data_IF_041650022108
#
_entry.id   IF_041650022108
#
_cell.length_a   1.000
_cell.length_b   1.000
_cell.length_c   1.000
_cell.angle_alpha   90.00
_cell.angle_beta   90.00
_cell.angle_gamma   90.00
#
_symmetry.space_group_name_H-M   'P 1'
#
loop_
_entity.id
_entity.type
_entity.pdbx_description
1 polymer ?
#
# COMPACT_ATOMS: atom_id res chain seq x y z
N UNK A 1 -0.37 -8.78 -23.09
CA UNK A 1 0.46 -9.66 -22.25
C UNK A 1 1.03 -7.83 -22.25
N UNK A 2 0.95 -7.16 -20.86
CA UNK A 2 1.34 -5.73 -20.75
C UNK A 2 2.63 -5.78 -19.23
N UNK A 3 3.90 -6.19 -19.91
CA UNK A 3 4.98 -6.30 -19.16
C UNK A 3 5.13 -5.05 -17.82
N UNK A 4 4.31 -4.89 -16.86
CA UNK A 4 5.03 -3.92 -15.86
C UNK A 4 6.07 -3.43 -15.77
N UNK A 5 6.39 -2.13 -15.85
CA UNK A 5 7.78 -1.42 -15.79
C UNK A 5 7.36 -0.50 -14.99
N UNK A 6 7.53 -0.82 -13.26
CA UNK A 6 7.89 0.21 -12.42
C UNK A 6 9.25 0.83 -11.83
N UNK A 7 9.25 2.18 -11.74
CA UNK A 7 10.75 2.77 -10.88
C UNK A 7 9.85 2.27 -9.40
N UNK A 8 11.17 1.65 -9.21
CA UNK A 8 11.29 1.68 -7.34
C UNK A 8 12.56 2.17 -6.81
N UNK A 9 12.17 3.54 -6.54
CA UNK A 9 13.19 4.16 -5.90
C UNK A 9 13.14 3.77 -3.61
N UNK A 10 13.52 3.71 -3.19
CA UNK A 10 13.80 3.93 -2.14
C UNK A 10 14.14 4.92 -1.36
N UNK A 11 13.84 5.53 -0.42
CA UNK A 11 14.85 6.90 0.37
C UNK A 11 14.83 6.55 1.90
N UNK A 12 15.85 6.11 2.40
CA UNK A 12 16.49 6.41 4.11
C UNK A 12 16.00 7.75 4.32
N UNK A 13 15.19 7.72 5.36
CA UNK A 13 15.33 8.90 6.30
C UNK A 13 16.10 9.00 7.27
N UNK A 14 17.00 10.14 7.58
CA UNK A 14 17.70 9.88 8.64
C UNK A 14 19.58 9.92 7.88
N UNK A 15 19.53 8.79 6.89
CA UNK A 15 21.13 8.56 6.37
C UNK A 15 21.57 9.33 5.10
N UNK A 16 20.16 10.15 4.83
CA UNK A 16 20.81 10.71 2.86
C UNK A 16 20.90 9.46 2.54
N UNK A 17 20.82 8.61 2.45
CA UNK A 17 20.94 7.20 1.28
C UNK A 17 19.65 7.31 0.34
N UNK A 18 19.59 7.45 -1.12
CA UNK A 18 18.66 7.14 -1.96
C UNK A 18 19.40 5.97 -2.27
N UNK A 19 18.28 4.86 -2.48
CA UNK A 19 18.66 3.46 -3.17
C UNK A 19 17.73 3.55 -4.39
N UNK A 20 18.20 4.11 -5.81
CA UNK A 20 17.56 3.55 -6.76
C UNK A 20 17.31 1.98 -7.02
N UNK A 21 16.12 1.30 -7.12
CA UNK A 21 16.30 -0.01 -7.40
C UNK A 21 16.19 0.21 -9.21
N UNK A 22 17.86 0.63 -9.79
CA UNK A 22 17.91 -0.08 -11.46
C UNK A 22 18.81 -0.66 -10.99
N UNK A 23 18.79 -1.60 -11.42
CA UNK A 23 19.57 -2.67 -11.37
C UNK A 23 20.75 -2.02 -12.13
N UNK A 24 22.24 -1.86 -11.70
CA UNK A 24 23.53 -1.15 -12.42
C UNK A 24 23.30 0.24 -12.27
N UNK A 25 24.04 1.04 -11.88
CA UNK A 25 24.62 2.13 -11.96
C UNK A 25 24.80 3.16 -13.22
N UNK A 26 24.62 4.23 -13.07
CA UNK A 26 24.68 5.06 -14.23
C UNK A 26 25.43 5.72 -14.56
N UNK A 27 27.10 4.68 -15.35
CA UNK A 27 28.31 5.21 -15.40
C UNK A 27 28.83 3.41 -15.71
N UNK A 28 28.15 3.69 -17.25
CA UNK A 28 28.62 2.54 -18.45
C UNK A 28 28.00 2.68 -19.81
N UNK A 29 28.62 3.23 -20.41
CA UNK A 29 28.49 3.23 -22.23
C UNK A 29 27.01 2.86 -22.82
N UNK A 30 26.37 3.90 -23.85
CA UNK A 30 25.40 3.56 -24.39
C UNK A 30 25.18 2.91 -25.34
N UNK A 31 25.61 1.66 -25.88
CA UNK A 31 25.61 0.86 -26.67
C UNK A 31 25.09 -0.86 -26.15
N UNK A 32 24.45 -1.20 -24.90
CA UNK A 32 23.67 -2.49 -24.46
C UNK A 32 22.32 -2.18 -23.76
N UNK A 33 20.97 -2.82 -24.38
CA UNK A 33 19.85 -2.39 -23.70
C UNK A 33 19.74 -3.90 -22.29
N UNK A 34 20.26 -2.71 -21.16
CA UNK A 34 20.46 -3.28 -19.84
C UNK A 34 18.90 -3.89 -19.72
N UNK A 35 18.25 -4.83 -19.48
CA UNK A 35 17.11 -5.23 -18.57
C UNK A 35 17.08 -5.04 -17.63
N UNK A 36 16.29 -4.09 -16.80
CA UNK A 36 15.59 -4.19 -15.85
C UNK A 36 14.50 -4.56 -14.98
N UNK A 37 15.47 -5.49 -13.78
CA UNK A 37 14.63 -6.38 -13.11
C UNK A 37 13.78 -5.73 -11.71
N UNK A 38 12.63 -6.34 -11.78
CA UNK A 38 11.65 -5.30 -10.82
C UNK A 38 11.87 -5.86 -9.55
N UNK A 39 12.40 -6.82 -9.33
CA UNK A 39 12.43 -7.38 -8.11
C UNK A 39 14.04 -7.67 -7.78
N UNK A 40 14.11 -6.42 -6.81
CA UNK A 40 15.49 -5.56 -6.29
C UNK A 40 15.83 -6.73 -4.88
N UNK A 41 17.12 -6.26 -4.13
CA UNK A 41 17.61 -6.80 -3.28
C UNK A 41 17.09 -5.79 -2.14
N UNK A 42 16.45 -4.68 -2.49
CA UNK A 42 15.78 -4.14 -1.51
C UNK A 42 14.65 -3.81 -1.12
N UNK A 43 13.25 -4.31 -2.48
CA UNK A 43 11.91 -4.18 -2.17
C UNK A 43 11.77 -4.85 -2.97
N UNK A 44 10.93 -5.85 -2.63
CA UNK A 44 9.77 -6.79 -3.56
C UNK A 44 7.87 -6.47 -3.31
N UNK A 45 6.90 -6.42 -4.31
CA UNK A 45 5.54 -5.73 -3.81
C UNK A 45 5.27 -6.70 -4.76
N UNK A 46 4.42 -7.84 -4.01
CA UNK A 46 3.63 -8.62 -4.61
C UNK A 46 1.58 -7.77 -4.77
N UNK A 47 1.55 -7.86 -6.30
CA UNK A 47 0.49 -7.42 -6.53
C UNK A 47 -0.22 -8.29 -7.02
N UNK A 48 -1.82 -7.66 -6.42
CA UNK A 48 -2.86 -8.45 -6.01
C UNK A 48 -3.66 -9.89 -7.41
N UNK A 49 -3.50 -9.26 -8.33
CA UNK A 49 -3.33 -10.26 -9.43
C UNK A 49 -2.37 -10.77 -10.20
N UNK A 50 -1.62 -10.64 -9.22
CA UNK A 50 0.01 -11.97 -9.48
C UNK A 50 0.05 -12.82 -8.44
N UNK A 51 -0.76 -12.68 -7.06
CA UNK A 51 0.21 -13.05 -6.27
C UNK A 51 -0.97 -13.92 -5.36
N UNK A 52 -0.46 -15.24 -5.01
CA UNK A 52 -1.38 -16.19 -4.61
C UNK A 52 -3.11 -16.48 -5.70
N UNK A 53 -3.91 -16.84 -4.64
CA UNK A 53 -5.58 -16.60 -5.33
C UNK A 53 -6.13 -15.67 -3.82
N UNK A 54 -5.90 -14.80 -4.54
CA UNK A 54 -7.03 -14.09 -3.77
C UNK A 54 -8.45 -13.55 -4.37
N UNK A 55 -9.70 -13.76 -3.85
CA UNK A 55 -10.96 -13.95 -4.70
C UNK A 55 -11.26 -12.79 -4.96
N UNK A 56 -11.76 -12.36 -5.63
CA UNK A 56 -12.26 -11.07 -6.78
C UNK A 56 -13.07 -11.25 -7.58
N UNK A 57 -14.34 -10.01 -7.78
CA UNK A 57 -14.65 -9.85 -9.09
C UNK A 57 -13.86 -8.92 -10.18
N UNK A 58 -14.11 -9.84 -11.59
CA UNK A 58 -13.03 -8.72 -12.30
C UNK A 58 -14.15 -7.63 -12.93
N UNK A 59 -13.44 -6.52 -12.59
CA UNK A 59 -13.94 -5.42 -13.21
C UNK A 59 -15.19 -5.13 -11.81
N UNK A 60 -15.42 -5.97 -10.83
CA UNK A 60 -16.88 -6.23 -10.07
C UNK A 60 -17.92 -6.49 -10.80
N UNK A 61 -17.87 -7.13 -11.94
CA UNK A 61 -18.80 -8.12 -12.88
C UNK A 61 -19.11 -9.42 -11.51
N UNK A 62 -20.25 -9.47 -11.56
CA UNK A 62 -20.36 -10.90 -10.17
C UNK A 62 -20.59 -12.30 -11.56
N UNK A 63 -20.57 -12.43 -12.54
CA UNK A 63 -20.65 -13.01 -13.25
C UNK A 63 -18.91 -13.22 -13.68
N UNK A 64 -18.06 -12.60 -13.39
CA UNK A 64 -16.79 -12.92 -13.64
C UNK A 64 -15.93 -13.28 -12.27
N UNK A 65 -16.63 -14.42 -11.41
CA UNK A 65 -15.52 -14.30 -10.06
C UNK A 65 -14.62 -15.11 -10.18
N UNK A 66 -13.26 -14.45 -10.34
CA UNK A 66 -11.86 -15.23 -9.90
C UNK A 66 -11.75 -15.91 -8.64
N UNK A 67 -11.08 -16.57 -8.89
CA UNK A 67 -10.60 -17.45 -7.63
C UNK A 67 -11.65 -17.28 -6.27
N UNK A 68 -13.44 -17.90 -7.05
CA UNK A 68 -14.56 -17.84 -6.34
C UNK A 68 -14.96 -16.59 -5.29
N UNK A 69 -14.35 -15.39 -6.04
CA UNK A 69 -15.12 -13.68 -5.91
C UNK A 69 -15.01 -12.98 -4.76
N UNK A 70 -15.42 -14.39 -3.61
CA UNK A 70 -15.85 -13.68 -2.20
C UNK A 70 -14.59 -14.33 -1.16
N UNK A 71 -14.24 -13.77 -0.41
CA UNK A 71 -12.94 -14.35 1.03
C UNK A 71 -13.39 -15.27 1.53
N UNK A 72 -14.66 -15.96 1.28
CA UNK A 72 -15.24 -17.24 2.09
C UNK A 72 -15.09 -18.41 0.89
N UNK A 73 -15.44 -17.82 -0.20
CA UNK A 73 -15.10 -19.09 -1.03
C UNK A 73 -13.49 -19.38 -1.39
N UNK A 74 -12.87 -18.66 -0.95
CA UNK A 74 -11.25 -18.90 -0.88
C UNK A 74 -10.49 -20.11 -0.90
N UNK A 75 -10.26 -21.24 -1.70
CA UNK A 75 -9.68 -22.14 -0.74
C UNK A 75 -7.92 -21.59 -0.36
N UNK A 76 -8.01 -21.92 1.08
CA UNK A 76 -7.18 -21.38 1.63
C UNK A 76 -5.52 -22.20 1.07
N UNK A 77 -5.65 -23.61 1.04
CA UNK A 77 -4.84 -24.15 1.02
C UNK A 77 -3.98 -23.94 -0.40
N UNK A 78 -4.79 -23.63 -1.31
CA UNK A 78 -4.48 -23.63 -2.93
C UNK A 78 -3.87 -22.32 -3.05
N UNK A 79 -4.24 -21.76 -2.30
CA UNK A 79 -3.57 -19.67 -2.28
C UNK A 79 -2.16 -19.75 -1.74
N UNK A 80 -2.41 -20.45 -0.40
CA UNK A 80 -0.93 -20.59 0.89
C UNK A 80 -0.03 -21.30 -0.28
N UNK A 81 -0.76 -22.50 -0.87
CA UNK A 81 0.51 -23.02 -1.68
C UNK A 81 1.45 -22.21 -2.96
N UNK A 82 0.55 -21.57 -3.64
CA UNK A 82 0.63 -20.86 -4.60
C UNK A 82 1.88 -19.55 -4.24
N UNK A 83 1.18 -18.74 -3.21
CA UNK A 83 1.63 -17.80 -2.13
C UNK A 83 3.81 -18.34 -1.83
N UNK A 84 3.59 -19.21 -1.82
CA UNK A 84 4.83 -20.30 -1.14
C UNK A 84 5.42 -20.14 -2.07
N UNK A 85 5.30 -21.04 -3.62
CA UNK A 85 5.97 -20.47 -4.72
C UNK A 85 6.63 -19.45 -5.39
N UNK A 86 5.61 -18.25 -5.08
CA UNK A 86 6.00 -17.19 -5.49
C UNK A 86 6.62 -16.40 -5.21
N UNK A 87 6.87 -16.92 -3.49
CA UNK A 87 7.65 -15.77 -2.83
C UNK A 87 9.47 -15.84 -3.06
N UNK A 88 9.32 -17.88 -2.68
CA UNK A 88 10.39 -18.48 -3.10
C UNK A 88 10.57 -17.52 -4.22
N UNK A 89 10.58 -17.78 -5.62
CA UNK A 89 10.62 -17.23 -7.01
C UNK A 89 11.06 -15.73 -7.16
N UNK A 90 10.38 -14.78 -6.29
CA UNK A 90 10.12 -13.78 -6.50
C UNK A 90 11.95 -13.39 -5.10
N UNK A 91 11.65 -13.34 -4.31
CA UNK A 91 12.83 -13.47 -2.97
C UNK A 91 13.71 -14.91 -2.95
N UNK A 92 14.30 -15.05 -3.95
CA UNK A 92 15.12 -16.46 -3.77
C UNK A 92 16.56 -16.53 -2.78
N UNK A 93 17.10 -15.50 -1.61
CA UNK A 93 17.20 -15.27 -0.75
C UNK A 93 17.02 -15.23 0.39
N UNK A 94 16.78 -16.42 1.15
CA UNK A 94 16.27 -16.59 2.72
C UNK A 94 16.86 -15.46 3.48
N UNK A 95 17.50 -15.29 3.67
CA UNK A 95 18.34 -13.77 4.41
C UNK A 95 17.97 -12.43 4.05
N UNK A 96 17.27 -12.58 2.96
CA UNK A 96 16.40 -11.17 2.50
C UNK A 96 15.99 -10.14 3.91
N UNK A 97 16.54 -9.36 3.56
CA UNK A 97 16.19 -8.33 4.67
C UNK A 97 15.67 -6.71 4.64
N UNK A 98 14.93 -6.72 3.17
CA UNK A 98 14.48 -5.76 2.52
C UNK A 98 13.30 -5.57 2.87
N UNK A 99 12.50 -4.68 1.69
CA UNK A 99 10.98 -4.44 2.13
C UNK A 99 10.32 -5.65 1.62
N UNK A 100 8.99 -5.86 1.50
CA UNK A 100 8.51 -6.94 1.29
C UNK A 100 6.91 -6.63 1.66
N UNK A 101 6.40 -5.88 0.47
CA UNK A 101 5.08 -5.37 0.35
C UNK A 101 3.48 -6.59 -0.35
N UNK A 102 2.95 -6.61 0.27
CA UNK A 102 1.94 -7.02 -0.29
C UNK A 102 0.34 -6.11 -0.66
N UNK A 103 0.33 -5.93 -1.95
CA UNK A 103 -0.59 -4.84 -2.38
C UNK A 103 -2.00 -5.30 -2.97
N UNK A 104 -2.69 -5.54 -1.96
CA UNK A 104 -4.12 -6.20 -1.80
C UNK A 104 -5.09 -5.01 -2.23
N UNK A 105 -5.99 -4.58 -2.58
CA UNK A 105 -7.34 -3.86 -2.70
C UNK A 105 -8.20 -4.01 -3.02
N UNK A 106 -8.69 -5.27 -3.52
CA UNK A 106 -10.05 -5.83 -4.56
C UNK A 106 -11.06 -5.52 -3.28
N UNK A 107 -11.01 -5.86 -2.31
CA UNK A 107 -12.18 -6.42 -1.42
C UNK A 107 -11.22 -5.08 -0.04
N UNK A 108 -11.69 -4.97 0.91
CA UNK A 108 -11.59 -4.77 1.90
C UNK A 108 -11.38 -5.04 3.61
N UNK A 109 -10.76 -5.81 4.31
CA UNK A 109 -11.19 -6.84 5.60
C UNK A 109 -12.24 -6.65 6.55
N UNK A 110 -12.49 -5.48 6.58
CA UNK A 110 -14.16 -5.03 7.34
C UNK A 110 -15.33 -4.84 6.12
N UNK A 111 -16.42 -5.61 6.50
CA UNK A 111 -17.14 -5.54 5.73
C UNK A 111 -18.25 -4.32 5.55
N UNK A 112 -18.18 -3.61 6.41
CA UNK A 112 -18.27 -1.91 6.63
C UNK A 112 -17.39 -1.06 5.24
N UNK A 113 -16.01 -1.77 5.28
CA UNK A 113 -15.52 -0.57 4.20
C UNK A 113 -15.33 -1.02 2.85
N UNK A 114 -16.10 -2.23 2.74
CA UNK A 114 -16.71 -2.47 0.96
C UNK A 114 -17.73 -1.79 0.65
N UNK A 115 -17.64 -0.09 -0.03
CA UNK A 115 -18.61 0.76 -0.07
C UNK A 115 -18.03 1.52 -1.36
N UNK A 116 -19.00 2.03 -2.42
CA UNK A 116 -18.82 2.41 -3.90
C UNK A 116 -18.87 1.13 -4.61
N UNK A 117 -17.56 1.12 -5.70
CA UNK A 117 -17.02 0.20 -6.56
C UNK A 117 -17.15 -1.44 -5.75
N UNK A 118 -16.86 -1.50 -4.49
CA UNK A 118 -16.61 -2.87 -3.77
C UNK A 118 -17.65 -2.93 -2.62
N UNK A 119 -18.99 -2.52 -3.42
CA UNK A 119 -20.49 -3.31 -2.81
C UNK A 119 -20.74 -4.18 -3.28
N UNK A 120 -20.26 -4.55 -4.42
CA UNK A 120 -20.56 -6.25 -4.74
C UNK A 120 -20.28 -6.75 -3.88
N UNK A 121 -18.96 -7.31 -2.70
CA UNK A 121 -18.81 -7.71 -1.89
C UNK A 121 -19.58 -8.16 -1.00
N UNK A 122 -20.67 -6.76 -0.33
CA UNK A 122 -21.59 -6.66 0.75
C UNK A 122 -23.18 -7.88 -0.23
N UNK A 123 -22.84 -7.51 -1.06
CA UNK A 123 -24.21 -7.73 -1.82
C UNK A 123 -24.16 -9.67 -2.18
N UNK A 124 -23.17 -10.15 -2.48
CA UNK A 124 -22.89 -11.40 -2.81
C UNK A 124 -22.61 -12.15 -1.71
N UNK A 125 -22.23 -11.52 -0.65
CA UNK A 125 -21.81 -12.14 0.73
C UNK A 125 -23.43 -12.21 1.37
N UNK A 126 -23.99 -11.34 1.17
CA UNK A 126 -25.48 -11.73 1.58
C UNK A 126 -26.16 -12.85 0.83
N UNK A 127 -25.83 -12.60 -0.51
CA UNK A 127 -26.70 -14.07 -1.95
C UNK A 127 -26.32 -14.97 -1.28
N UNK A 128 -24.99 -15.45 -1.15
CA UNK A 128 -24.50 -16.53 -0.49
C UNK A 128 -24.74 -17.33 0.91
N UNK A 129 -25.17 -16.27 1.68
CA UNK A 129 -25.56 -16.33 3.13
C UNK A 129 -27.35 -16.77 2.50
N UNK A 130 -28.03 -16.63 1.79
CA UNK A 130 -29.18 -16.71 1.67
C UNK A 130 -29.65 -17.90 0.48
N UNK A 131 -28.61 -18.70 0.05
CA UNK A 131 -28.38 -19.66 -1.05
C UNK A 131 -28.19 -20.83 -0.17
N UNK A 132 -27.77 -20.51 1.34
CA UNK A 132 -27.71 -21.47 2.30
C UNK A 132 -28.75 -21.40 3.47
N UNK A 133 -29.46 -20.52 3.49
CA UNK A 133 -30.67 -20.58 4.69
C UNK A 133 -31.70 -19.32 3.65
N UNK A 134 -32.63 -20.07 2.70
CA UNK A 134 -33.64 -19.68 1.62
C UNK A 134 -34.33 -18.63 3.19
N UNK A 135 -35.09 -19.04 4.04
CA UNK A 135 -35.53 -18.35 4.75
C UNK A 135 -35.62 -17.85 5.47
N UNK A 136 -34.13 -17.44 5.80
CA UNK A 136 -33.44 -16.32 6.56
C UNK A 136 -34.00 -14.59 6.41
N UNK A 137 -34.17 -13.69 7.66
CA UNK A 137 -34.52 -12.40 7.98
C UNK A 137 -33.44 -11.57 7.30
N UNK A 138 -33.90 -10.54 6.28
CA UNK A 138 -32.68 -9.69 5.57
C UNK A 138 -31.18 -9.41 6.73
N UNK A 139 -31.94 -8.85 7.65
CA UNK A 139 -31.44 -8.33 9.16
C UNK A 139 -30.40 -9.57 9.65
N UNK A 140 -30.64 -10.49 9.67
CA UNK A 140 -29.71 -11.89 10.26
C UNK A 140 -29.03 -12.58 9.17
N UNK A 141 -29.62 -12.46 7.74
CA UNK A 141 -28.20 -12.52 6.31
C UNK A 141 -27.43 -11.79 6.32
N UNK A 142 -27.75 -10.24 6.61
CA UNK A 142 -26.78 -8.84 6.43
C UNK A 142 -25.38 -9.42 7.47
N UNK A 143 -25.79 -9.44 8.79
CA UNK A 143 -24.85 -10.06 10.47
C UNK A 143 -24.02 -11.05 9.65
N UNK A 144 -24.99 -12.14 9.34
CA UNK A 144 -23.80 -13.87 8.91
C UNK A 144 -22.80 -13.29 7.91
N UNK A 145 -23.71 -12.52 6.94
CA UNK A 145 -22.67 -12.30 5.67
C UNK A 145 -21.09 -11.21 6.36
N UNK A 146 -21.48 -10.69 7.19
CA UNK A 146 -20.62 -10.00 7.73
C UNK A 146 -19.92 -10.48 8.13
N UNK A 147 -20.02 -11.54 9.21
CA UNK A 147 -19.45 -12.43 10.15
C UNK A 147 -18.72 -12.94 9.32
N UNK A 148 -18.74 -13.67 8.38
CA UNK A 148 -18.24 -15.04 7.57
C UNK A 148 -17.34 -13.92 6.73
N UNK A 149 -17.58 -12.84 6.31
CA UNK A 149 -16.52 -12.47 5.19
C UNK A 149 -15.59 -11.89 6.17
N UNK A 150 -15.69 -11.04 7.45
CA UNK A 150 -14.49 -10.82 7.66
C UNK A 150 -13.91 -11.55 8.32
N UNK A 151 -14.29 -12.71 9.01
CA UNK A 151 -13.91 -14.25 9.46
C UNK A 151 -12.57 -14.79 8.20
N UNK A 152 -13.18 -14.65 7.20
CA UNK A 152 -12.93 -15.36 6.08
C UNK A 152 -11.27 -14.40 5.86
N UNK A 153 -11.71 -13.04 5.02
CA UNK A 153 -10.83 -12.31 4.98
C UNK A 153 -9.47 -11.92 5.91
N UNK A 154 -9.94 -12.19 7.56
CA UNK A 154 -9.26 -12.22 8.43
C UNK A 154 -7.87 -13.39 8.26
N UNK A 155 -8.89 -14.40 7.69
CA UNK A 155 -8.06 -15.99 7.49
C UNK A 155 -6.76 -15.72 6.51
N UNK A 156 -7.27 -15.17 5.56
CA UNK A 156 -6.85 -15.27 4.24
C UNK A 156 -5.32 -13.84 4.75
N UNK A 157 -5.77 -12.93 5.55
CA UNK A 157 -4.78 -11.96 5.64
C UNK A 157 -3.52 -12.14 6.37
N UNK A 158 -4.06 -12.97 7.79
CA UNK A 158 -2.98 -13.59 8.59
C UNK A 158 -2.11 -14.79 7.98
N UNK A 159 -3.22 -15.84 7.05
CA UNK A 159 -2.12 -16.40 6.76
C UNK A 159 -1.16 -16.30 5.75
N UNK A 160 -1.19 -15.28 4.81
CA UNK A 160 -0.69 -15.24 3.99
C UNK A 160 0.52 -14.36 4.14
N UNK A 161 0.37 -13.39 5.03
CA UNK A 161 1.95 -12.66 5.93
C UNK A 161 2.58 -13.32 6.57
N UNK A 162 2.18 -14.20 7.70
CA UNK A 162 2.70 -15.61 8.43
C UNK A 162 3.67 -16.14 7.51
N UNK A 163 2.82 -17.08 6.35
CA UNK A 163 3.88 -17.74 5.28
C UNK A 163 5.53 -16.70 5.03
N UNK A 164 4.81 -15.24 4.69
CA UNK A 164 5.92 -14.82 3.63
C UNK A 164 6.88 -14.32 5.03
N UNK A 165 6.71 -14.02 6.25
CA UNK A 165 7.43 -13.84 7.32
C UNK A 165 8.01 -15.20 7.61
N UNK A 166 7.36 -16.50 7.41
CA UNK A 166 8.06 -17.53 7.71
C UNK A 166 8.98 -18.29 6.76
N UNK A 167 8.83 -18.12 5.21
CA UNK A 167 10.17 -17.63 4.20
C UNK A 167 11.24 -17.15 4.29
N UNK A 168 10.59 -16.06 4.55
CA UNK A 168 11.35 -14.54 4.74
C UNK A 168 11.30 -13.94 5.86
N UNK A 169 11.87 -14.46 7.33
CA UNK A 169 11.94 -13.90 8.74
C UNK A 169 12.89 -12.65 8.98
N UNK A 170 13.77 -12.37 7.62
CA UNK A 170 14.18 -10.86 8.17
C UNK A 170 13.44 -10.23 7.37
N UNK A 171 12.75 -10.06 6.09
CA UNK A 171 11.90 -9.31 5.95
C UNK A 171 11.03 -8.02 6.43
N UNK A 172 10.97 -6.78 5.89
CA UNK A 172 10.17 -6.21 6.54
C UNK A 172 8.64 -6.06 5.68
N UNK A 173 7.74 -7.24 6.24
CA UNK A 173 6.26 -7.50 5.98
C UNK A 173 5.19 -6.54 6.33
N UNK A 174 4.83 -6.48 5.40
CA UNK A 174 3.47 -5.66 5.41
C UNK A 174 2.70 -5.51 4.36
N UNK A 175 0.83 -5.12 4.39
CA UNK A 175 0.24 -4.52 3.55
C UNK A 175 0.19 -3.00 3.42
N UNK A 176 -0.20 -2.97 1.66
CA UNK A 176 -0.03 -1.59 1.59
C UNK A 176 -1.11 -1.04 1.79
N UNK A 177 -1.49 0.49 1.87
CA UNK A 177 -2.18 0.54 2.58
C UNK A 177 -2.52 0.83 4.27
N UNK A 178 -2.05 0.14 4.70
CA UNK A 178 -2.71 0.18 5.89
C UNK A 178 -1.39 0.88 7.15
N UNK A 179 -1.83 1.86 8.20
CA UNK A 179 -3.29 1.78 8.80
C UNK A 179 -4.39 2.50 7.75
N UNK A 180 -5.40 2.70 7.77
CA UNK A 180 -6.43 3.89 6.76
C UNK A 180 -6.40 5.34 7.66
N UNK A 181 -6.30 6.34 6.73
CA UNK A 181 -6.89 7.21 7.61
C UNK A 181 -8.08 7.88 6.27
N UNK A 182 -8.62 8.89 6.88
CA UNK A 182 -9.84 9.61 5.69
C UNK A 182 -8.98 10.35 5.24
N UNK A 183 -9.57 10.06 3.94
CA UNK A 183 -8.71 10.88 2.66
C UNK A 183 -8.94 12.74 2.72
N UNK A 184 -9.78 12.78 3.11
CA UNK A 184 -10.05 14.51 3.37
C UNK A 184 -9.68 15.12 4.58
N UNK A 185 -8.74 14.34 5.41
CA UNK A 185 -8.12 14.71 6.20
C UNK A 185 -7.34 16.05 6.53
N UNK A 186 -7.13 16.80 7.23
CA UNK A 186 -6.29 18.25 7.31
C UNK A 186 -6.97 19.18 6.24
N UNK A 187 -8.34 18.81 5.82
CA UNK A 187 -8.99 19.61 4.84
C UNK A 187 -9.13 21.02 5.21
N UNK A 188 -9.68 20.68 7.10
CA UNK A 188 -9.81 22.15 7.70
C UNK A 188 -9.55 22.02 8.73
N UNK A 189 -9.22 23.50 9.28
CA UNK A 189 -8.98 22.78 10.42
C UNK A 189 -9.50 22.59 12.13
N UNK A 190 -10.79 22.16 11.52
CA UNK A 190 -11.41 21.05 12.94
C UNK A 190 -11.46 19.80 12.26
N UNK A 191 -10.42 19.29 10.65
CA UNK A 191 -10.04 17.53 10.71
C UNK A 191 -9.03 17.61 10.86
N UNK A 192 -8.32 18.07 11.93
CA UNK A 192 -6.09 17.63 12.20
C UNK A 192 -6.20 16.51 12.98
N UNK A 193 -6.94 15.28 12.87
CA UNK A 193 -6.93 14.40 12.59
C UNK A 193 -7.64 13.12 12.35
N UNK A 194 -7.21 11.65 11.80
CA UNK A 194 -7.86 11.02 11.44
C UNK A 194 -9.08 10.78 11.82
N UNK A 195 -10.21 10.86 11.65
CA UNK A 195 -11.35 11.09 12.61
C UNK A 195 -11.95 9.39 13.36
N UNK A 196 -12.21 9.73 14.44
CA UNK A 196 -13.02 8.29 15.54
C UNK A 196 -13.37 6.90 14.78
N UNK A 197 -13.90 7.49 13.38
CA UNK A 197 -14.59 5.76 13.19
C UNK A 197 -13.23 5.15 11.78
N UNK A 198 -12.80 6.22 11.37
CA UNK A 198 -11.38 5.66 11.06
C UNK A 198 -10.39 4.77 11.78
N UNK A 199 -10.42 5.46 13.30
CA UNK A 199 -9.62 4.84 14.68
C UNK A 199 -10.25 3.59 14.27
N UNK A 200 -11.60 3.77 14.83
CA UNK A 200 -12.31 2.59 15.35
C UNK A 200 -12.05 1.47 14.18
N UNK A 201 -12.08 1.47 12.79
CA UNK A 201 -11.83 0.45 12.24
C UNK A 201 -10.36 0.42 12.19
N UNK A 202 -9.56 0.36 12.22
CA UNK A 202 -7.73 0.42 12.58
C UNK A 202 -7.50 -0.33 13.50
N UNK A 203 -8.56 -0.26 14.76
CA UNK A 203 -8.75 -1.14 16.37
C UNK A 203 -9.44 -2.72 15.91
N UNK A 204 -10.14 -2.52 14.78
CA UNK A 204 -10.78 -4.02 14.59
C UNK A 204 -9.55 -4.56 13.46
N UNK A 205 -8.75 -4.48 12.77
CA UNK A 205 -8.13 -3.87 11.98
C UNK A 205 -6.44 -4.28 12.59
N UNK A 206 -6.59 -4.47 13.78
CA UNK A 206 -5.30 -4.38 14.40
C UNK A 206 -4.30 -5.90 13.91
N UNK A 207 -5.11 -6.94 13.94
CA UNK A 207 -4.80 -7.91 13.63
C UNK A 207 -3.35 -8.32 12.31
N UNK A 208 -4.10 -7.19 11.15
CA UNK A 208 -3.10 -7.22 10.12
C UNK A 208 -1.44 -6.39 11.13
N UNK A 209 -1.92 -5.46 11.63
CA UNK A 209 -0.98 -4.40 11.76
C UNK A 209 0.31 -5.91 12.74
N UNK A 210 -0.78 -5.72 13.90
CA UNK A 210 0.19 -7.12 14.80
C UNK A 210 0.85 -8.62 13.84
N UNK A 211 0.53 -8.69 13.27
CA UNK A 211 1.14 -9.75 12.02
C UNK A 211 2.18 -9.13 11.56
N UNK A 212 2.22 -7.81 10.70
CA UNK A 212 2.95 -7.71 10.17
C UNK A 212 4.47 -7.26 10.66
N UNK A 213 5.67 -6.99 10.19
CA UNK A 213 6.86 -6.44 10.68
C UNK A 213 7.16 -5.08 10.38
N UNK A 214 6.84 -4.36 9.27
CA UNK A 214 6.09 -2.84 9.07
C UNK A 214 4.92 -2.60 8.23
N UNK A 215 4.78 -1.03 8.71
CA UNK A 215 3.48 -0.29 8.38
C UNK A 215 3.91 -0.02 6.83
N UNK A 216 2.61 0.51 6.06
CA UNK A 216 2.76 1.02 4.77
C UNK A 216 1.66 1.71 4.16
N UNK A 217 1.25 2.79 4.97
CA UNK A 217 0.31 3.96 5.04
C UNK A 217 0.53 4.46 3.26
N UNK A 218 -0.71 4.64 2.80
CA UNK A 218 -0.47 5.37 1.36
C UNK A 218 -0.69 7.42 2.02
N UNK A 219 0.58 7.65 1.51
CA UNK A 219 0.02 9.40 1.24
C UNK A 219 -0.23 9.64 0.44
N UNK A 220 -0.79 9.57 -0.82
CA UNK A 220 -0.94 10.10 -1.82
C UNK A 220 -1.71 11.63 -2.00
N UNK A 221 -1.12 12.52 -2.90
CA UNK A 221 -1.59 14.08 -2.33
C UNK A 221 -2.78 14.06 -3.37
N UNK A 222 -4.30 14.56 -2.93
CA UNK A 222 -5.14 15.16 -3.87
C UNK A 222 -4.07 16.23 -4.81
N UNK A 223 -4.50 16.00 -6.23
CA UNK A 223 -3.85 16.91 -7.17
C UNK A 223 -4.83 18.01 -7.01
N UNK A 224 -6.13 17.93 -7.12
CA UNK A 224 -7.07 18.80 -6.99
C UNK A 224 -6.76 19.81 -5.20
N UNK A 225 -6.20 19.59 -4.16
CA UNK A 225 -5.51 20.21 -3.01
C UNK A 225 -4.49 21.15 -3.25
N UNK A 226 -4.85 21.67 -2.36
CA UNK A 226 -3.77 22.92 -1.62
C UNK A 226 -2.68 22.01 -1.06
N UNK A 227 -1.47 22.86 -1.12
CA UNK A 227 -0.41 22.32 -1.16
C UNK A 227 -0.42 22.68 1.13
N UNK A 228 -1.06 23.37 1.27
CA UNK A 228 -1.40 23.64 2.58
C UNK A 228 -2.12 22.11 3.59
N UNK A 229 -3.49 21.97 2.46
CA UNK A 229 -4.05 20.75 2.74
C UNK A 229 -3.31 19.33 2.47
N UNK A 230 -2.45 19.25 1.42
CA UNK A 230 -1.68 18.34 1.19
C UNK A 230 -0.64 17.87 2.51
N UNK A 231 0.06 19.28 3.08
CA UNK A 231 0.80 18.94 4.16
C UNK A 231 0.16 18.83 5.46
N UNK A 232 -0.86 19.19 5.90
CA UNK A 232 -1.89 18.50 6.73
C UNK A 232 -2.59 17.27 6.58
N UNK A 233 -2.78 16.38 5.44
CA UNK A 233 -3.33 15.60 5.71
C UNK A 233 -2.10 14.37 5.87
N UNK A 234 -0.75 14.62 4.97
CA UNK A 234 1.00 13.57 5.33
C UNK A 234 0.48 14.28 7.02
N UNK A 235 0.36 15.00 7.82
CA UNK A 235 0.77 15.16 8.82
C UNK A 235 -0.59 14.44 9.79
N UNK A 236 -1.93 14.62 9.68
CA UNK A 236 -3.05 13.79 9.86
C UNK A 236 -2.78 12.07 10.29
N UNK A 237 -2.30 11.96 8.90
CA UNK A 237 -1.84 10.08 8.01
C UNK A 237 -0.74 9.89 8.91
N UNK A 238 0.21 10.53 9.40
CA UNK A 238 1.36 9.75 9.74
C UNK A 238 1.13 10.05 11.69
N UNK A 239 0.90 10.80 12.28
CA UNK A 239 0.59 11.00 13.15
C UNK A 239 -0.19 9.98 14.07
N UNK A 240 -1.25 9.25 13.17
CA UNK A 240 -2.29 8.39 14.14
C UNK A 240 -1.24 7.16 14.24
N UNK A 241 0.19 6.94 13.63
CA UNK A 241 0.74 5.94 13.34
C UNK A 241 1.76 5.58 14.79
N UNK A 242 2.21 6.97 15.08
CA UNK A 242 3.44 7.03 16.21
C UNK A 242 1.80 5.73 17.31
N UNK A 243 1.47 6.49 17.25
CA UNK A 243 0.19 5.99 18.26
C UNK A 243 -0.07 4.55 18.12
N UNK A 244 -0.70 4.01 17.03
CA UNK A 244 -1.01 2.34 16.89
C UNK A 244 0.06 1.55 17.21
N UNK A 245 1.16 1.70 16.95
CA UNK A 245 2.24 0.79 16.71
C UNK A 245 3.59 1.28 16.42
N UNK A 246 4.04 0.28 17.29
CA UNK A 246 5.88 1.01 17.60
C UNK A 246 6.63 0.40 16.43
N UNK A 247 5.81 -0.12 15.74
CA UNK A 247 6.41 -1.11 14.40
C UNK A 247 7.97 0.07 13.30
N UNK A 248 8.41 -0.38 12.48
CA UNK A 248 8.88 0.17 11.70
C UNK A 248 7.22 0.79 10.61
N UNK A 249 7.36 2.30 10.59
CA UNK A 249 7.16 2.84 9.34
C UNK A 249 7.62 3.18 8.09
N UNK A 250 7.18 2.77 7.05
CA UNK A 250 7.36 3.05 5.63
C UNK A 250 6.31 4.09 5.13
N UNK A 251 6.47 4.51 4.92
CA UNK A 251 5.54 5.46 3.65
C UNK A 251 5.30 5.25 2.43
N UNK A 252 4.47 4.79 1.39
CA UNK A 252 4.38 4.71 0.43
C UNK A 252 3.84 6.03 -0.21
N UNK A 253 4.35 6.65 -1.50
CA UNK A 253 4.18 7.70 -1.87
C UNK A 253 4.20 7.90 -3.65
N UNK A 254 3.35 8.11 -4.01
CA UNK A 254 2.37 8.01 -5.81
C UNK A 254 2.94 9.62 -6.03
N UNK A 255 3.72 9.41 -6.83
CA UNK A 255 4.25 10.82 -8.07
C UNK A 255 4.39 11.32 -9.15
N UNK A 256 2.92 10.25 -9.86
CA UNK A 256 4.05 9.76 -11.29
C UNK A 256 2.54 8.60 -12.13
N UNK A 257 1.56 9.30 -11.90
CA UNK A 257 1.00 8.27 -12.63
C UNK A 257 -0.08 9.51 -13.70
N UNK A 258 0.28 10.49 -13.96
CA UNK A 258 0.12 11.77 -14.72
C UNK A 258 0.53 13.07 -14.91
N UNK A 259 0.46 13.75 -13.60
CA UNK A 259 1.02 14.47 -13.26
C UNK A 259 2.19 14.73 -12.31
N UNK A 260 3.21 16.07 -12.23
CA UNK A 260 4.50 15.81 -11.41
C UNK A 260 3.86 16.39 -10.22
N UNK A 261 3.93 15.87 -8.92
CA UNK A 261 3.66 16.47 -7.92
C UNK A 261 4.82 18.43 -7.72
N UNK A 262 3.96 19.30 -7.13
CA UNK A 262 4.83 20.32 -6.93
C UNK A 262 5.97 20.32 -6.17
N UNK A 263 6.90 20.93 -6.81
CA UNK A 263 8.64 20.78 -5.39
C UNK A 263 8.19 20.90 -3.81
N UNK A 264 6.76 21.93 -4.01
CA UNK A 264 6.91 22.03 -2.21
C UNK A 264 6.13 20.74 -1.39
N UNK A 265 5.37 20.76 -2.48
CA UNK A 265 4.59 19.01 -1.83
C UNK A 265 5.64 17.52 -1.78
N UNK A 266 6.51 17.99 -2.38
CA UNK A 266 7.57 16.76 -2.65
C UNK A 266 8.34 17.09 -1.64
N UNK A 267 8.82 18.43 -0.98
CA UNK A 267 9.34 18.96 0.25
C UNK A 267 8.50 18.07 1.63
N UNK A 268 7.41 18.60 1.36
CA UNK A 268 6.76 18.82 2.73
C UNK A 268 6.51 16.68 2.97
N UNK A 269 6.20 16.17 1.92
CA UNK A 269 6.37 14.65 1.77
C UNK A 269 7.02 13.95 2.36
N UNK A 270 8.25 14.25 1.94
CA UNK A 270 9.77 13.84 2.33
C UNK A 270 10.00 13.96 3.82
N UNK A 271 10.38 15.52 4.31
CA UNK A 271 10.35 15.66 5.42
C UNK A 271 9.28 15.76 6.65
N UNK A 272 8.31 15.92 6.32
CA UNK A 272 7.25 15.32 7.31
C UNK A 272 7.03 14.01 7.71
N UNK A 273 7.00 12.96 6.98
CA UNK A 273 7.90 11.70 7.42
C UNK A 273 8.88 11.26 7.95
N UNK A 274 10.32 11.77 7.57
CA UNK A 274 11.04 12.21 8.75
C UNK A 274 10.67 12.50 9.86
N UNK A 275 10.51 14.13 10.10
CA UNK A 275 9.90 14.46 11.18
C UNK A 275 9.15 14.17 12.38
N UNK A 276 8.28 13.04 11.69
CA UNK A 276 6.85 12.13 12.50
C UNK A 276 7.65 10.60 12.55
N UNK A 277 8.76 10.72 11.94
CA UNK A 277 9.55 9.19 12.83
C UNK A 277 9.17 8.25 11.43
N UNK A 278 9.19 8.59 10.28
CA UNK A 278 8.91 7.33 9.59
C UNK A 278 10.43 7.09 9.06
N UNK A 279 10.66 5.50 9.04
CA UNK A 279 12.10 4.99 8.56
C UNK A 279 12.54 4.69 6.94
N UNK A 280 11.59 5.24 6.49
CA UNK A 280 11.49 5.62 4.82
C UNK A 280 10.61 5.63 4.11
N UNK A 281 10.80 6.03 2.95
CA UNK A 281 9.62 6.45 1.75
C UNK A 281 10.01 5.64 0.64
N UNK A 282 8.83 4.81 0.18
CA UNK A 282 8.95 4.20 -1.09
C UNK A 282 7.89 5.25 -2.15
N UNK A 283 8.83 5.38 -3.23
CA UNK A 283 8.51 6.27 -4.47
C UNK A 283 7.70 5.62 -5.19
N UNK A 284 6.67 5.31 -5.92
CA UNK A 284 6.29 4.90 -6.83
C UNK A 284 5.59 5.18 -7.66
N UNK A 285 5.23 4.61 -8.94
CA UNK A 285 4.84 4.91 -10.13
C UNK A 285 4.39 4.09 -10.54
N UNK A 286 2.72 3.95 -11.52
CA UNK A 286 2.11 3.32 -12.46
C UNK A 286 3.17 2.69 -13.50
N UNK A 287 3.06 1.60 -13.90
CA UNK A 287 3.61 1.17 -15.30
C UNK A 287 2.61 1.68 -16.75
N UNK A 288 1.66 2.22 -16.57
CA UNK A 288 0.90 2.74 -17.85
C UNK A 288 1.67 3.54 -18.78
N UNK A 289 1.52 3.71 -19.64
CA UNK A 289 2.31 4.59 -20.50
C UNK A 289 3.97 5.13 -20.12
N UNK A 290 4.13 3.60 -19.71
CA UNK A 290 5.89 4.56 -18.75
C UNK A 290 6.70 4.90 -20.19
N UNK A 291 7.13 4.27 -21.54
CA UNK A 291 7.43 4.38 -22.27
C UNK A 291 7.49 6.22 -22.75
N UNK A 292 6.12 6.51 -22.57
CA UNK A 292 5.96 7.92 -22.93
C UNK A 292 6.56 8.82 -21.81
N UNK A 293 6.61 8.47 -20.64
CA UNK A 293 6.74 9.21 -19.56
C UNK A 293 8.14 9.23 -18.98
N UNK A 294 9.03 8.31 -19.10
CA UNK A 294 9.92 8.07 -18.71
C UNK A 294 10.97 9.07 -18.78
N UNK A 295 10.94 9.95 -19.68
CA UNK A 295 12.01 10.76 -19.71
C UNK A 295 11.93 12.55 -18.86
N UNK A 296 10.24 12.51 -18.64
CA UNK A 296 9.92 13.59 -17.53
C UNK A 296 10.11 12.94 -16.29
N UNK A 297 9.97 11.69 -16.11
CA UNK A 297 10.41 10.93 -14.53
C UNK A 297 11.64 11.35 -14.53
N UNK A 298 12.25 10.40 -15.22
CA UNK A 298 13.96 10.89 -15.07
C UNK A 298 14.34 12.43 -14.65
N UNK A 299 13.81 13.58 -15.77
CA UNK A 299 14.38 14.95 -15.54
C UNK A 299 13.32 15.44 -14.49
N UNK A 300 12.47 15.09 -13.94
CA UNK A 300 11.71 15.12 -12.42
C UNK A 300 12.74 14.29 -11.27
N UNK A 301 13.01 13.45 -11.29
CA UNK A 301 14.10 13.12 -10.48
C UNK A 301 15.38 13.64 -10.57
N UNK A 302 15.56 14.27 -11.57
CA UNK A 302 17.27 14.85 -11.74
C UNK A 302 17.05 15.88 -11.15
N UNK A 303 16.21 16.88 -11.16
CA UNK A 303 15.38 18.15 -10.82
C UNK A 303 15.30 18.48 -8.92
N UNK A 304 14.48 17.45 -8.95
CA UNK A 304 14.72 17.19 -7.18
C UNK A 304 15.62 16.22 -6.50
N UNK A 305 16.50 15.73 -6.80
CA UNK A 305 17.49 15.26 -6.55
C UNK A 305 18.58 15.85 -5.65
N UNK A 306 18.74 17.07 -5.91
CA UNK A 306 19.46 18.38 -4.93
C UNK A 306 18.53 18.04 -3.07
N UNK A 307 17.25 17.65 -3.77
CA UNK A 307 15.85 17.77 -2.32
C UNK A 307 15.99 16.53 -1.12
N UNK A 308 16.45 15.50 -2.10
CA UNK A 308 16.35 14.06 -1.58
C UNK A 308 16.88 14.15 -0.55
N UNK A 309 18.52 14.18 0.04
CA UNK A 309 18.74 14.31 1.41
C UNK A 309 19.02 16.31 1.97
N UNK A 310 19.14 17.28 1.49
CA UNK A 310 19.83 18.13 2.02
C UNK A 310 18.59 19.56 2.16
N UNK A 311 17.91 19.64 0.84
CA UNK A 311 17.14 20.95 0.78
C UNK A 311 15.91 21.58 1.15
N UNK A 312 15.06 20.33 2.12
CA UNK A 312 14.45 21.10 2.41
C UNK A 312 14.32 21.47 3.93
N UNK A 313 15.24 22.67 3.47
CA UNK A 313 15.18 23.72 4.61
C UNK A 313 14.96 24.53 4.39
N UNK A 314 13.48 24.76 5.19
CA UNK A 314 12.43 26.40 4.99
C UNK A 314 12.09 26.56 6.33
N UNK A 315 12.36 27.61 7.44
CA UNK A 315 11.90 28.33 7.61
C UNK A 315 11.28 27.65 9.14
N UNK A 316 11.42 27.56 10.25
CA UNK A 316 10.47 27.54 11.21
C UNK A 316 10.15 28.60 11.46
N UNK A 317 8.45 28.22 10.71
CA UNK A 317 7.12 29.47 11.60
C UNK A 317 7.49 29.54 13.12
N UNK A 318 8.05 30.29 13.59
CA UNK A 318 8.30 30.84 15.47
C UNK A 318 6.82 31.16 15.61
N UNK A 319 6.22 30.18 16.46
CA UNK A 319 5.21 30.26 16.93
C UNK A 319 5.33 31.53 18.45
N UNK A 320 5.34 32.37 17.63
CA UNK A 320 4.98 33.81 18.76
C UNK A 320 4.47 33.08 20.28
N UNK A 321 5.22 33.41 21.23
CA UNK A 321 4.23 32.70 22.36
C UNK A 321 3.52 34.13 22.66
#
# INVERSE_FOLDING_TARGET
MLKSLALKTFLSVGTGKVFLDSSKSWHSNPSTPIGHEFLGDQIVIFYEYNFGYFPYFNNGDVNEPVNGGLPQNCSIDKHLARVSEQIRAAIPREDFSGIAVIDFEEWRPLYKLNWGKKSVYKKESIRLVRQQYPSISNKSAEEMARKEFEAAAKKIFLSTIRLGRQLRPYARWGFYGFPYCNYDAGSSSTNMLCNEVFREYNNKMSFIFEASTALFPSIYLSLKGTSLQNYHYIQVSLHLQERICPKEIYCLRITFSQYFLLQKDMCNSLKQAADLGARGIILWSTSKNMKQRCNGLAEYVRINRSILPVACKSSRVRSAR
#
